data_IF_856459262913
#
_entry.id   IF_856459262913
#
_cell.length_a   1.000
_cell.length_b   1.000
_cell.length_c   1.000
_cell.angle_alpha   90.00
_cell.angle_beta   90.00
_cell.angle_gamma   90.00
#
_symmetry.space_group_name_H-M   'P 1'
#
loop_
_entity.id
_entity.type
_entity.pdbx_description
1 polymer ?
#
# COMPACT_ATOMS: atom_id res chain seq x y z
N UNK A 1 -2.11 -30.50 20.38
CA UNK A 1 -3.06 -30.19 19.48
C UNK A 1 -2.69 -29.67 18.03
N UNK A 2 -2.15 -28.53 18.79
CA UNK A 2 -1.29 -27.55 17.66
C UNK A 2 -0.46 -28.10 17.00
N UNK A 3 0.51 -28.47 17.55
CA UNK A 3 1.87 -29.07 16.89
C UNK A 3 1.55 -30.40 16.03
N UNK A 4 0.64 -31.41 16.26
CA UNK A 4 -0.36 -32.32 15.76
C UNK A 4 -0.24 -32.01 14.29
N UNK A 5 -1.24 -30.96 14.31
CA UNK A 5 -1.79 -30.22 13.38
C UNK A 5 -0.56 -29.72 11.90
N UNK A 6 0.28 -29.07 12.97
CA UNK A 6 1.41 -28.39 12.21
C UNK A 6 2.06 -29.41 11.68
N UNK A 7 2.46 -30.25 12.03
CA UNK A 7 3.38 -31.44 11.85
C UNK A 7 2.94 -32.22 10.41
N UNK A 8 1.43 -32.29 10.58
CA UNK A 8 0.74 -32.90 9.58
C UNK A 8 0.69 -31.59 8.17
N UNK A 9 -0.18 -30.24 8.56
CA UNK A 9 -0.20 -29.15 7.41
C UNK A 9 1.42 -29.69 6.60
N UNK A 10 2.69 -29.60 7.49
CA UNK A 10 3.98 -29.65 7.08
C UNK A 10 4.58 -30.96 5.36
N UNK A 11 3.41 -32.07 5.75
CA UNK A 11 3.27 -33.23 5.35
C UNK A 11 2.10 -33.63 4.83
N UNK A 12 1.66 -32.84 3.46
CA UNK A 12 -0.08 -32.96 3.55
C UNK A 12 0.18 -34.60 2.51
N UNK A 13 -0.68 -35.12 2.47
CA UNK A 13 -0.75 -36.23 1.82
C UNK A 13 -1.06 -35.81 0.17
N UNK A 14 -0.07 -36.74 -0.66
CA UNK A 14 -0.61 -36.72 -2.42
C UNK A 14 -1.62 -37.31 -2.83
N UNK A 15 -2.52 -37.99 -2.12
CA UNK A 15 -4.11 -38.68 -2.53
C UNK A 15 -5.06 -37.48 -1.68
N UNK A 16 -5.68 -37.23 -2.55
CA UNK A 16 -7.25 -36.52 -2.02
C UNK A 16 -7.79 -36.75 -1.07
N UNK A 17 -8.19 -38.23 -0.77
CA UNK A 17 -9.26 -39.56 0.21
C UNK A 17 -8.43 -39.85 1.69
N UNK A 18 -7.07 -39.60 1.18
CA UNK A 18 -5.97 -39.70 2.52
C UNK A 18 -6.46 -38.13 3.07
N UNK A 19 -6.05 -37.42 2.56
CA UNK A 19 -6.16 -35.96 2.80
C UNK A 19 -6.98 -35.56 3.85
N UNK A 20 -8.56 -35.64 2.97
CA UNK A 20 -9.31 -35.76 3.84
C UNK A 20 -9.59 -36.31 5.13
N UNK A 21 -9.78 -37.70 5.01
CA UNK A 21 -9.61 -38.45 6.24
C UNK A 21 -8.78 -38.02 7.47
N UNK A 22 -7.37 -37.91 6.86
CA UNK A 22 -6.64 -37.29 8.03
C UNK A 22 -7.05 -35.88 8.54
N UNK A 23 -7.09 -35.06 7.82
CA UNK A 23 -7.67 -33.65 7.88
C UNK A 23 -8.72 -33.42 8.78
N UNK A 24 -9.82 -33.99 8.67
CA UNK A 24 -10.76 -34.49 9.29
C UNK A 24 -10.66 -34.85 10.57
N UNK A 25 -10.12 -35.98 10.98
CA UNK A 25 -9.93 -36.82 12.12
C UNK A 25 -8.90 -35.85 13.22
N UNK A 26 -8.13 -34.73 12.60
CA UNK A 26 -7.28 -33.87 12.99
C UNK A 26 -8.53 -32.47 13.27
N UNK A 27 -9.57 -32.29 12.90
CA UNK A 27 -10.50 -31.12 13.13
C UNK A 27 -11.40 -31.82 14.25
N UNK A 28 -11.66 -33.38 14.26
CA UNK A 28 -12.76 -33.58 15.13
C UNK A 28 -12.00 -33.74 16.36
N UNK A 29 -10.98 -33.89 16.65
CA UNK A 29 -10.02 -33.96 17.43
C UNK A 29 -9.51 -32.54 18.66
N UNK A 30 -9.87 -31.83 17.66
CA UNK A 30 -9.75 -30.08 18.15
C UNK A 30 -10.90 -29.84 19.01
N UNK A 31 -10.53 -29.48 19.86
CA UNK A 31 -11.69 -29.02 21.21
C UNK A 31 -12.29 -27.68 20.69
N UNK A 32 -11.50 -26.76 20.29
CA UNK A 32 -12.50 -25.52 19.84
C UNK A 32 -12.98 -25.59 18.56
N UNK A 33 -13.59 -27.13 17.81
CA UNK A 33 -13.40 -27.11 16.84
C UNK A 33 -16.06 -26.98 16.79
N UNK A 34 -16.02 -26.75 15.31
CA UNK A 34 -17.92 -26.14 15.81
C UNK A 34 -18.41 -28.03 15.03
N UNK A 35 -19.25 -28.68 16.48
CA UNK A 35 -19.66 -30.30 16.12
C UNK A 35 -20.89 -29.90 14.77
N UNK A 36 -21.92 -28.54 14.30
CA UNK A 36 -22.12 -28.60 13.23
C UNK A 36 -21.15 -28.38 12.13
N UNK A 37 -20.33 -27.33 12.30
CA UNK A 37 -19.23 -27.85 10.82
C UNK A 37 -19.12 -29.22 10.65
N UNK A 38 -18.08 -30.13 11.51
CA UNK A 38 -17.84 -31.05 11.69
C UNK A 38 -19.01 -32.29 11.03
N UNK A 39 -20.39 -32.19 11.39
CA UNK A 39 -21.29 -33.14 10.48
C UNK A 39 -21.53 -32.52 9.29
N UNK A 40 -21.60 -31.26 8.92
CA UNK A 40 -21.49 -30.69 7.30
C UNK A 40 -20.29 -31.64 6.35
N UNK A 41 -19.46 -30.98 7.12
CA UNK A 41 -18.17 -31.41 5.88
C UNK A 41 -18.34 -32.90 6.34
N UNK A 42 -18.65 -33.70 7.07
CA UNK A 42 -18.80 -35.30 6.72
C UNK A 42 -19.74 -35.54 5.41
N UNK A 43 -20.84 -35.31 5.13
CA UNK A 43 -21.92 -34.81 4.21
C UNK A 43 -20.99 -34.92 2.96
N UNK A 44 -20.69 -33.57 2.99
CA UNK A 44 -20.33 -33.04 1.80
C UNK A 44 -18.74 -34.08 1.38
N UNK A 45 -18.32 -34.89 1.73
CA UNK A 45 -17.00 -35.30 1.41
C UNK A 45 -15.82 -35.03 1.18
N UNK A 46 -14.99 -36.05 0.48
CA UNK A 46 -13.82 -35.74 0.25
C UNK A 46 -13.72 -34.93 -1.34
N UNK A 47 -14.34 -33.46 -1.72
CA UNK A 47 -14.22 -32.63 -2.77
C UNK A 47 -13.17 -31.90 -2.10
N UNK A 48 -12.74 -31.02 -3.51
CA UNK A 48 -11.14 -30.41 -3.26
C UNK A 48 -11.63 -28.92 -2.22
N UNK A 49 -12.66 -28.14 -2.68
CA UNK A 49 -12.91 -27.15 -2.36
C UNK A 49 -14.01 -27.74 -0.17
N UNK A 50 -13.91 -28.64 -0.20
CA UNK A 50 -14.73 -29.31 1.03
C UNK A 50 -13.34 -29.12 1.94
N UNK A 51 -11.89 -29.75 1.70
CA UNK A 51 -11.08 -30.15 1.83
C UNK A 51 -10.20 -29.02 2.29
N UNK A 52 -10.05 -27.91 1.24
CA UNK A 52 -9.67 -26.52 1.88
C UNK A 52 -10.12 -26.05 2.66
N UNK A 53 -11.37 -26.11 2.93
CA UNK A 53 -12.52 -25.17 4.28
C UNK A 53 -12.38 -26.05 5.14
N UNK A 54 -11.82 -26.91 5.23
CA UNK A 54 -10.92 -28.01 6.61
C UNK A 54 -9.78 -27.61 6.78
N UNK A 55 -8.90 -27.62 6.14
CA UNK A 55 -7.30 -26.98 6.56
C UNK A 55 -7.62 -25.59 6.73
N UNK A 56 -8.04 -24.34 6.41
CA UNK A 56 -8.35 -23.41 6.55
C UNK A 56 -8.90 -23.15 8.01
N UNK A 57 -10.35 -24.04 8.43
CA UNK A 57 -10.56 -23.98 9.98
C UNK A 57 -9.69 -24.78 10.77
N UNK A 58 -8.94 -25.67 10.24
CA UNK A 58 -7.72 -26.68 11.25
C UNK A 58 -6.35 -25.16 11.66
N UNK A 59 -6.52 -24.50 10.52
CA UNK A 59 -5.43 -23.62 10.93
C UNK A 59 -5.77 -22.29 11.70
N UNK A 60 -7.05 -22.00 11.29
CA UNK A 60 -8.08 -21.05 12.62
C UNK A 60 -8.02 -21.16 13.50
N UNK A 61 -8.51 -22.75 14.50
CA UNK A 61 -8.72 -23.18 15.38
C UNK A 61 -6.88 -23.53 16.30
N UNK A 62 -6.60 -23.60 15.40
CA UNK A 62 -5.26 -24.06 16.34
C UNK A 62 -4.43 -22.76 15.48
N UNK A 63 -4.62 -21.71 15.44
CA UNK A 63 -3.97 -20.43 15.00
C UNK A 63 -2.16 -20.52 14.78
N UNK A 64 -2.20 -21.29 13.70
CA UNK A 64 -1.64 -22.00 12.58
C UNK A 64 -1.55 -20.69 11.39
N UNK A 65 -0.63 -20.38 11.27
CA UNK A 65 -0.33 -19.18 10.27
C UNK A 65 0.59 -20.19 9.33
N UNK A 66 0.58 -20.01 8.35
CA UNK A 66 1.33 -19.97 7.22
C UNK A 66 3.36 -20.12 7.41
N UNK A 67 3.59 -18.90 8.33
CA UNK A 67 5.06 -18.48 8.53
C UNK A 67 5.13 -19.93 9.67
N UNK A 68 4.29 -20.54 10.65
CA UNK A 68 4.25 -21.47 11.60
C UNK A 68 4.36 -23.09 10.65
N UNK A 69 3.77 -23.10 10.00
CA UNK A 69 4.05 -24.28 8.48
C UNK A 69 5.09 -24.04 7.87
N UNK A 70 5.79 -23.47 7.46
CA UNK A 70 7.27 -22.83 7.08
C UNK A 70 8.49 -22.78 7.80
N UNK A 71 8.38 -22.25 9.09
CA UNK A 71 9.40 -22.62 10.13
C UNK A 71 9.73 -23.76 10.65
N UNK A 72 10.91 -24.11 10.07
CA UNK A 72 11.49 -25.59 10.72
C UNK A 72 11.78 -25.24 12.39
N UNK A 73 11.63 -26.18 13.21
CA UNK A 73 11.38 -25.93 14.54
C UNK A 73 12.16 -26.14 15.51
N UNK A 74 12.47 -24.74 15.49
CA UNK A 74 13.57 -24.19 16.68
C UNK A 74 12.68 -23.49 17.96
N UNK A 75 13.09 -24.19 19.31
CA UNK A 75 12.35 -23.83 20.17
C UNK A 75 11.98 -22.20 20.63
N UNK A 76 10.59 -22.33 20.88
CA UNK A 76 10.03 -21.39 22.49
C UNK A 76 10.64 -20.39 22.89
N UNK A 77 10.21 -19.16 22.50
CA UNK A 77 10.32 -18.47 23.63
C UNK A 77 9.08 -17.13 23.32
N UNK A 78 7.99 -17.06 24.33
CA UNK A 78 6.75 -16.30 24.35
C UNK A 78 6.74 -14.69 24.31
N UNK A 79 6.22 -13.92 23.66
CA UNK A 79 5.21 -12.67 24.25
C UNK A 79 5.87 -10.99 24.74
N UNK A 80 5.41 -10.14 24.40
CA UNK A 80 3.95 -9.92 24.06
C UNK A 80 3.99 -8.60 22.86
N UNK A 81 2.98 -8.64 22.14
CA UNK A 81 2.17 -7.96 21.14
C UNK A 81 1.75 -6.52 21.50
N UNK A 82 1.73 -5.59 21.29
CA UNK A 82 0.40 -4.84 20.10
C UNK A 82 0.66 -4.85 18.97
N UNK A 83 -0.29 -5.04 18.19
CA UNK A 83 -1.29 -4.49 17.27
C UNK A 83 -0.39 -3.95 15.96
N UNK A 84 -0.29 -3.65 14.95
CA UNK A 84 -0.37 -3.52 13.89
C UNK A 84 -0.62 -4.26 12.64
N UNK A 85 -1.65 -4.79 12.51
CA UNK A 85 -2.33 -5.43 11.20
C UNK A 85 -2.04 -4.58 10.20
N UNK A 86 -1.56 -5.29 8.97
CA UNK A 86 -1.98 -5.06 7.52
C UNK A 86 -1.31 -6.56 7.28
N UNK A 87 -2.35 -7.17 6.70
CA UNK A 87 -2.86 -8.46 5.72
C UNK A 87 -2.37 -8.19 4.40
N UNK A 88 -1.60 -8.73 3.40
CA UNK A 88 -1.75 -8.50 1.83
C UNK A 88 -2.70 -9.12 1.44
N UNK A 89 -3.49 -9.11 0.83
CA UNK A 89 -4.68 -9.74 -0.34
C UNK A 89 -3.95 -10.93 -0.91
N UNK A 90 -4.74 -11.62 -0.83
CA UNK A 90 -4.64 -13.11 -1.55
C UNK A 90 -4.02 -13.45 -2.52
N UNK A 91 -3.39 -13.49 -3.80
CA UNK A 91 -2.85 -13.89 -4.80
C UNK A 91 -2.01 -13.99 -5.32
N UNK A 92 -0.67 -13.77 -4.68
CA UNK A 92 0.73 -13.97 -5.25
C UNK A 92 1.21 -14.96 -4.77
N UNK A 93 1.19 -16.34 -5.37
CA UNK A 93 2.87 -17.09 -5.89
C UNK A 93 4.07 -16.49 -5.33
N UNK A 94 4.62 -16.56 -4.56
CA UNK A 94 6.47 -15.51 -4.40
C UNK A 94 6.63 -16.78 -4.89
N UNK A 95 7.82 -15.68 -6.28
CA UNK A 95 8.91 -16.03 -6.73
C UNK A 95 10.25 -15.96 -6.25
N UNK A 96 10.75 -17.29 -6.18
CA UNK A 96 12.32 -17.57 -5.82
C UNK A 96 13.17 -16.23 -5.29
N UNK A 97 12.51 -14.98 -6.41
CA UNK A 97 13.17 -13.83 -6.02
C UNK A 97 12.82 -13.31 -4.68
N UNK A 98 11.38 -13.59 -4.06
CA UNK A 98 11.08 -13.09 -3.00
C UNK A 98 11.76 -13.56 -1.77
N UNK A 99 12.78 -14.18 -1.65
CA UNK A 99 13.29 -14.68 -0.20
C UNK A 99 14.94 -13.09 -0.30
N UNK A 100 14.79 -12.47 -1.03
CA UNK A 100 15.84 -10.88 -0.75
C UNK A 100 14.96 -9.53 -0.70
N UNK A 101 13.68 -9.60 -0.26
CA UNK A 101 13.42 -8.51 0.16
C UNK A 101 13.67 -8.18 1.57
N UNK A 102 14.78 -7.55 2.00
CA UNK A 102 14.69 -6.81 3.37
C UNK A 102 13.64 -5.93 3.39
N UNK A 103 12.87 -5.98 4.69
CA UNK A 103 11.88 -5.24 5.06
C UNK A 103 12.14 -4.15 4.59
N UNK A 104 11.16 -2.89 4.15
CA UNK A 104 11.22 -1.44 3.80
C UNK A 104 12.23 -0.55 5.16
N UNK A 105 11.76 -1.03 6.28
CA UNK A 105 11.75 -0.62 7.55
C UNK A 105 13.88 -1.42 7.81
N UNK A 106 14.36 -2.22 7.08
CA UNK A 106 15.45 -2.98 7.37
C UNK A 106 16.51 -1.53 6.47
N UNK A 107 15.80 -1.34 4.84
CA UNK A 107 15.98 -0.94 4.35
C UNK A 107 16.21 1.19 4.77
N UNK A 108 15.46 1.19 5.15
CA UNK A 108 15.37 2.30 5.72
C UNK A 108 15.11 2.43 7.28
N UNK A 109 16.02 2.30 8.20
CA UNK A 109 16.18 2.47 9.56
C UNK A 109 15.66 3.62 10.21
N UNK A 110 16.10 4.35 9.77
CA UNK A 110 15.53 5.70 10.23
C UNK A 110 13.90 5.73 10.77
N UNK A 111 12.78 4.85 10.09
CA UNK A 111 12.09 4.84 9.73
C UNK A 111 11.08 4.43 11.14
N UNK A 112 12.07 3.97 12.44
CA UNK A 112 11.94 3.56 13.38
C UNK A 112 12.18 4.30 14.36
N UNK A 113 13.04 5.60 14.04
CA UNK A 113 13.92 6.73 14.87
C UNK A 113 12.52 7.66 15.21
N UNK A 114 13.25 8.11 16.69
CA UNK A 114 11.94 8.46 17.45
C UNK A 114 11.94 9.68 16.45
N UNK A 115 12.87 10.70 16.57
CA UNK A 115 13.00 11.75 15.76
C UNK A 115 12.67 11.80 14.48
N UNK A 116 12.01 10.88 13.40
CA UNK A 116 11.52 10.61 12.00
C UNK A 116 10.63 11.67 11.90
N UNK A 117 11.22 12.25 10.50
CA UNK A 117 9.61 12.98 10.46
C UNK A 117 8.40 12.71 9.59
N UNK A 118 7.56 13.23 10.06
CA UNK A 118 6.14 13.00 10.30
C UNK A 118 5.89 12.62 8.39
N UNK A 119 6.44 13.57 7.56
CA UNK A 119 6.29 13.61 6.44
C UNK A 119 6.98 12.05 5.88
N UNK A 120 8.13 11.46 6.54
CA UNK A 120 8.42 10.39 6.00
C UNK A 120 7.33 9.10 6.23
N UNK A 121 7.13 9.23 7.27
CA UNK A 121 5.44 8.05 7.01
C UNK A 121 4.69 8.08 6.02
N UNK A 122 4.36 9.38 5.48
CA UNK A 122 3.08 10.04 4.78
C UNK A 122 4.09 9.23 3.63
N UNK A 123 5.43 9.38 2.95
CA UNK A 123 5.51 8.93 1.86
C UNK A 123 5.56 7.32 2.16
N UNK A 124 5.95 6.81 3.39
CA UNK A 124 6.21 5.37 3.36
C UNK A 124 4.62 4.57 2.88
N UNK A 125 3.73 5.16 3.82
CA UNK A 125 2.69 4.73 3.35
C UNK A 125 1.73 5.13 2.05
N UNK A 126 2.22 5.92 1.66
CA UNK A 126 1.48 6.34 0.04
C UNK A 126 2.87 5.51 -0.83
N UNK A 127 4.03 5.21 -0.39
CA UNK A 127 5.04 4.53 -1.36
C UNK A 127 4.61 2.65 -1.62
N UNK A 128 4.08 2.39 -0.28
CA UNK A 128 3.11 0.48 -0.30
C UNK A 128 1.89 1.02 -1.16
N UNK A 129 1.19 1.74 -1.02
CA UNK A 129 -0.15 1.99 -1.47
C UNK A 129 0.09 1.85 -3.02
N UNK A 130 1.13 3.17 -3.40
CA UNK A 130 0.97 2.92 -4.37
C UNK A 130 1.44 1.79 -5.27
N UNK A 131 2.56 1.17 -4.80
CA UNK A 131 2.75 -0.33 -5.14
C UNK A 131 1.96 -1.56 -5.20
N UNK A 132 0.95 -1.62 -3.79
CA UNK A 132 -0.32 -2.77 -3.91
C UNK A 132 -1.12 -2.29 -5.21
N UNK A 133 -1.51 -0.70 -5.56
CA UNK A 133 -2.22 -0.54 -6.65
C UNK A 133 -1.50 -1.09 -8.14
N UNK A 134 -0.25 -0.60 -7.87
CA UNK A 134 0.47 -1.14 -9.55
C UNK A 134 0.99 -2.65 -9.73
N UNK A 135 0.85 -3.79 -8.57
CA UNK A 135 1.01 -4.68 -8.35
C UNK A 135 -0.45 -5.88 -8.94
N UNK A 136 -1.67 -4.89 -8.30
CA UNK A 136 -3.14 -5.43 -8.73
C UNK A 136 -3.36 -4.77 -9.87
N UNK A 137 -3.27 -3.85 -10.53
CA UNK A 137 -3.19 -3.32 -12.12
C UNK A 137 -2.48 -4.33 -12.94
N UNK A 138 -1.62 -4.59 -12.41
CA UNK A 138 -0.40 -5.80 -13.42
C UNK A 138 -0.70 -7.05 -13.27
N UNK A 139 -1.19 -7.50 -12.48
CA UNK A 139 -1.74 -8.93 -12.16
C UNK A 139 -3.38 -8.85 -12.88
N UNK A 140 -4.15 -7.73 -13.11
CA UNK A 140 -4.98 -7.64 -13.94
C UNK A 140 -4.39 -7.95 -15.28
N UNK A 141 -3.66 -7.29 -16.06
CA UNK A 141 -2.88 -7.12 -16.76
C UNK A 141 -2.87 -8.27 -17.53
N UNK A 142 -1.83 -9.04 -16.99
CA UNK A 142 -1.36 -10.26 -17.12
C UNK A 142 -3.00 -11.54 -17.39
N UNK A 143 -3.59 -11.36 -16.61
CA UNK A 143 -5.21 -12.50 -15.87
C UNK A 143 -5.26 -12.07 -17.76
N UNK A 144 -5.66 -10.65 -18.37
CA UNK A 144 -6.02 -10.23 -19.33
C UNK A 144 -5.25 -10.90 -20.39
N UNK A 145 -3.80 -10.79 -20.55
CA UNK A 145 -3.47 -11.00 -21.78
C UNK A 145 -3.10 -13.08 -21.57
N UNK A 146 -3.09 -13.18 -20.48
CA UNK A 146 -4.09 -15.06 -20.94
C UNK A 146 -5.13 -15.52 -20.58
N UNK A 147 -6.07 -14.38 -21.13
CA UNK A 147 -7.45 -14.20 -21.67
C UNK A 147 -8.30 -15.33 -20.17
N UNK A 148 -7.69 -15.50 -19.22
CA UNK A 148 -8.40 -15.42 -17.72
C UNK A 148 -9.58 -14.30 -17.38
N UNK A 149 -9.29 -13.25 -18.22
CA UNK A 149 -10.42 -12.20 -18.12
C UNK A 149 -10.17 -11.83 -19.62
N UNK A 150 -11.99 -11.33 -19.52
CA UNK A 150 -12.40 -10.34 -20.58
C UNK A 150 -11.76 -8.45 -20.95
N UNK A 151 -10.97 -7.81 -21.20
CA UNK A 151 -11.44 -6.60 -21.16
C UNK A 151 -11.32 -5.81 -22.56
N UNK A 152 -12.39 -4.33 -22.70
CA UNK A 152 -12.76 -3.65 -23.68
C UNK A 152 -11.27 -2.75 -24.27
N UNK A 153 -10.94 -2.74 -25.66
CA UNK A 153 -9.64 -2.26 -25.11
C UNK A 153 -9.29 -0.29 -24.77
N UNK A 154 -10.25 0.01 -24.47
CA UNK A 154 -10.16 1.40 -23.47
C UNK A 154 -9.96 0.54 -21.70
N UNK A 155 -10.56 -0.10 -21.49
CA UNK A 155 -10.20 -0.67 -20.27
C UNK A 155 -8.54 -1.58 -20.20
N UNK A 156 -8.44 -2.04 -21.48
CA UNK A 156 -6.87 -2.04 -21.38
C UNK A 156 -6.02 -1.10 -21.25
N UNK A 157 -6.44 -0.16 -22.29
CA UNK A 157 -5.45 1.18 -22.22
C UNK A 157 -5.58 2.12 -20.95
N UNK A 158 -6.94 1.90 -19.87
CA UNK A 158 -6.82 2.41 -18.73
C UNK A 158 -6.12 1.93 -17.74
N UNK A 159 -5.88 0.54 -17.48
CA UNK A 159 -5.15 -0.19 -17.23
C UNK A 159 -3.93 0.15 -17.17
N UNK A 160 -3.50 0.59 -18.57
CA UNK A 160 -1.89 0.61 -18.91
C UNK A 160 -1.54 1.93 -18.27
N UNK A 161 -2.38 3.08 -18.42
CA UNK A 161 -2.02 4.05 -17.67
C UNK A 161 -2.16 3.92 -16.43
N UNK A 162 -2.68 3.49 -15.85
CA UNK A 162 -2.94 3.76 -14.22
C UNK A 162 -1.82 3.13 -13.75
N UNK A 163 -1.14 1.72 -14.25
CA UNK A 163 -0.18 1.01 -13.53
C UNK A 163 1.44 1.79 -14.36
N UNK A 164 1.28 2.54 -15.31
CA UNK A 164 2.71 3.36 -15.38
C UNK A 164 2.80 4.42 -14.35
N UNK A 165 1.21 5.41 -14.17
CA UNK A 165 1.14 6.96 -13.56
C UNK A 165 1.15 6.26 -11.79
N UNK A 166 1.08 4.97 -11.53
CA UNK A 166 1.83 4.22 -10.02
C UNK A 166 3.23 3.75 -10.11
N UNK A 167 3.66 3.37 -11.18
CA UNK A 167 4.85 3.07 -11.18
C UNK A 167 5.83 4.16 -11.50
N UNK A 168 5.55 4.86 -11.94
CA UNK A 168 6.77 6.31 -11.84
C UNK A 168 6.00 7.19 -10.17
N UNK A 169 5.10 7.31 -9.66
CA UNK A 169 4.51 7.88 -8.25
C UNK A 169 5.24 6.83 -7.64
N UNK A 170 5.43 5.67 -7.67
CA UNK A 170 6.10 4.81 -6.56
C UNK A 170 7.56 5.27 -6.38
N UNK A 171 7.99 5.50 -7.59
CA UNK A 171 9.55 6.22 -7.97
C UNK A 171 9.81 7.43 -7.63
N UNK A 172 9.03 7.88 -7.40
CA UNK A 172 9.44 9.18 -6.97
C UNK A 172 9.47 9.23 -5.67
N UNK A 173 8.39 8.68 -5.46
CA UNK A 173 8.17 8.34 -3.35
C UNK A 173 9.41 7.52 -3.23
N UNK A 174 10.04 7.07 -3.69
CA UNK A 174 11.29 6.23 -3.20
C UNK A 174 12.60 6.75 -3.11
N UNK A 175 12.62 7.89 -4.16
CA UNK A 175 13.52 8.85 -4.54
C UNK A 175 13.64 10.11 -2.92
N UNK A 176 12.22 10.07 -2.32
CA UNK A 176 12.54 10.54 -1.47
C UNK A 176 13.02 10.22 0.05
N UNK A 177 12.85 8.84 -0.14
CA UNK A 177 13.70 8.18 0.88
C UNK A 177 14.89 7.53 1.26
N UNK A 178 15.69 7.55 -0.39
CA UNK A 178 16.58 7.83 -0.62
C UNK A 178 17.41 8.65 -0.24
N UNK A 179 16.49 9.65 -0.56
CA UNK A 179 17.61 10.92 -0.66
C UNK A 179 17.66 11.34 1.23
N UNK A 180 16.60 10.94 1.64
CA UNK A 180 16.31 11.63 3.17
C UNK A 180 18.07 10.11 3.96
N UNK A 181 18.40 9.11 3.16
CA UNK A 181 18.89 8.16 3.95
C UNK A 181 19.81 8.86 4.16
N UNK A 182 20.83 9.27 3.11
CA UNK A 182 22.15 10.15 2.64
C UNK A 182 21.86 11.48 3.14
N UNK A 183 21.62 12.35 3.03
CA UNK A 183 21.23 13.97 3.42
C UNK A 183 20.38 14.11 4.85
N UNK A 184 20.08 12.89 5.11
CA UNK A 184 18.88 13.52 6.76
C UNK A 184 17.72 14.60 6.33
N UNK A 185 17.45 15.09 5.48
CA UNK A 185 16.77 16.19 4.71
C UNK A 185 15.94 15.42 4.03
N UNK A 186 14.48 15.82 3.73
CA UNK A 186 13.78 16.32 2.98
C UNK A 186 13.72 16.50 1.46
N UNK A 187 13.85 15.66 0.48
CA UNK A 187 13.82 16.47 -1.35
C UNK A 187 12.90 17.24 -1.46
N UNK A 188 11.50 16.71 -0.94
CA UNK A 188 10.22 17.55 -1.27
C UNK A 188 9.75 17.87 -2.54
N UNK A 189 10.48 16.87 -3.49
CA UNK A 189 9.90 17.03 -4.75
C UNK A 189 8.48 16.36 -5.12
N UNK A 190 8.81 15.23 -4.38
CA UNK A 190 6.98 15.05 -4.73
C UNK A 190 5.90 15.52 -4.05
N UNK A 191 4.97 15.47 -5.15
CA UNK A 191 3.63 16.33 -4.85
C UNK A 191 2.95 16.46 -3.05
N UNK A 192 3.03 15.15 -2.85
CA UNK A 192 2.34 15.05 -1.35
C UNK A 192 3.29 15.71 -0.11
N UNK A 193 4.43 16.58 -0.84
CA UNK A 193 5.13 17.27 -0.14
C UNK A 193 5.11 18.83 0.03
N UNK A 194 4.23 19.03 -0.95
CA UNK A 194 4.08 20.70 -1.19
C UNK A 194 3.94 21.13 -0.46
N UNK A 195 3.26 20.59 0.53
CA UNK A 195 3.00 21.57 1.96
C UNK A 195 4.81 21.90 2.82
N UNK A 196 4.91 20.88 2.89
CA UNK A 196 6.40 21.09 3.58
C UNK A 196 7.05 21.44 3.19
N UNK A 197 7.27 21.68 1.43
CA UNK A 197 8.06 22.46 0.96
C UNK A 197 8.05 24.18 0.99
N UNK A 198 6.51 24.41 1.03
CA UNK A 198 5.87 25.79 1.13
C UNK A 198 6.02 26.41 2.69
N UNK A 199 6.25 25.64 3.22
CA UNK A 199 6.08 26.11 4.92
C UNK A 199 7.94 26.07 5.18
N UNK A 200 8.60 25.46 4.57
CA UNK A 200 10.25 25.23 4.98
C UNK A 200 10.52 26.69 4.24
N UNK A 201 9.43 27.13 3.03
CA UNK A 201 10.56 27.97 2.39
C UNK A 201 9.71 29.22 3.13
N UNK A 202 8.56 29.64 3.37
CA UNK A 202 7.88 30.35 4.73
C UNK A 202 8.82 30.85 5.67
N UNK A 203 9.26 29.62 6.52
CA UNK A 203 10.21 30.26 7.65
C UNK A 203 11.33 31.17 7.45
N UNK A 204 11.90 31.10 5.82
CA UNK A 204 12.70 31.68 5.71
C UNK A 204 12.43 33.30 4.66
N UNK A 205 10.96 33.61 5.02
CA UNK A 205 10.74 34.33 4.18
C UNK A 205 10.38 35.33 5.32
N UNK A 206 10.15 37.03 5.73
CA UNK A 206 9.96 37.87 6.18
C UNK A 206 8.36 38.01 5.89
N UNK A 207 8.16 38.46 6.94
CA UNK A 207 6.27 38.78 6.96
C UNK A 207 5.96 40.05 5.52
N UNK A 208 6.61 40.58 5.43
CA UNK A 208 6.63 41.49 4.61
C UNK A 208 6.83 40.98 2.84
N UNK A 209 7.52 40.11 2.70
CA UNK A 209 7.63 38.71 1.82
C UNK A 209 6.21 38.32 1.25
N UNK A 210 5.97 37.53 2.67
CA UNK A 210 5.15 37.08 2.38
C UNK A 210 3.41 37.80 2.45
N UNK A 211 2.92 39.19 2.71
CA UNK A 211 2.07 39.51 2.31
C UNK A 211 2.55 40.64 0.70
N UNK A 212 3.50 40.41 0.48
CA UNK A 212 3.88 41.28 -1.06
C UNK A 212 3.56 39.66 -2.34
N UNK A 213 3.77 38.68 -1.76
CA UNK A 213 3.43 37.08 -2.27
C UNK A 213 1.49 37.23 -3.00
N UNK A 214 1.12 37.50 -1.81
CA UNK A 214 -0.27 37.96 -1.54
C UNK A 214 -0.70 38.79 -2.84
N UNK A 215 -0.25 39.89 -2.33
CA UNK A 215 -0.83 41.22 -3.53
C UNK A 215 -0.49 41.02 -4.83
N UNK A 216 0.67 40.10 -5.36
CA UNK A 216 1.34 40.30 -6.75
C UNK A 216 0.29 38.60 -7.38
N UNK A 217 -0.33 37.80 -6.46
CA UNK A 217 -0.68 36.67 -6.64
C UNK A 217 -2.61 37.18 -7.23
N UNK A 218 -3.08 38.40 -6.68
CA UNK A 218 -4.03 39.15 -7.54
C UNK A 218 -3.66 39.82 -8.73
N UNK A 219 -2.81 40.32 -8.71
CA UNK A 219 -2.44 40.73 -9.83
C UNK A 219 -2.65 39.70 -11.07
N UNK A 220 -1.62 38.30 -10.84
CA UNK A 220 -1.84 37.15 -11.68
C UNK A 220 -3.39 36.65 -12.41
N UNK A 221 -4.05 36.46 -10.51
CA UNK A 221 -5.11 35.93 -10.94
C UNK A 221 -6.24 37.03 -12.13
N UNK A 222 -5.98 38.17 -11.65
CA UNK A 222 -6.98 38.92 -12.91
C UNK A 222 -6.06 39.17 -14.12
N UNK A 223 -4.66 38.77 -14.80
CA UNK A 223 -4.52 38.36 -15.76
C UNK A 223 -5.00 37.31 -16.44
N UNK A 224 -4.53 36.43 -15.80
CA UNK A 224 -5.21 35.27 -16.09
C UNK A 224 -6.41 34.47 -16.82
N UNK A 225 -7.51 35.43 -15.89
CA UNK A 225 -8.99 35.45 -15.94
C UNK A 225 -9.33 35.89 -17.04
N UNK A 226 -8.47 36.99 -17.53
CA UNK A 226 -8.95 37.70 -18.46
C UNK A 226 -7.92 36.70 -19.93
N UNK A 227 -6.63 36.21 -19.81
CA UNK A 227 -5.91 34.87 -20.93
C UNK A 227 -7.07 34.21 -21.16
N UNK A 228 -8.00 33.58 -20.35
CA UNK A 228 -9.15 32.14 -20.29
C UNK A 228 -10.01 32.61 -20.92
N UNK A 229 -10.85 33.88 -20.95
CA UNK A 229 -11.67 34.24 -21.74
C UNK A 229 -11.30 34.79 -23.04
N UNK A 230 -9.53 34.63 -23.50
CA UNK A 230 -9.90 34.91 -24.93
C UNK A 230 -9.84 33.37 -25.87
N UNK A 231 -11.09 33.69 -26.85
CA UNK A 231 -11.01 32.48 -27.37
C UNK A 231 -10.22 31.68 -28.13
N UNK A 232 -9.15 32.53 -28.83
CA UNK A 232 -7.77 32.13 -29.34
C UNK A 232 -6.68 31.55 -28.38
N UNK A 233 -6.59 31.63 -27.09
CA UNK A 233 -5.66 30.46 -26.70
C UNK A 233 -5.64 29.58 -26.84
N UNK A 234 -4.64 28.77 -26.81
CA UNK A 234 -4.60 27.26 -27.18
C UNK A 234 -5.00 26.45 -25.64
N UNK A 235 -5.77 25.16 -25.85
CA UNK A 235 -5.67 24.46 -24.46
C UNK A 235 -4.88 24.42 -23.55
N UNK A 236 -3.42 23.71 -24.25
CA UNK A 236 -2.49 23.82 -23.07
C UNK A 236 -2.14 24.55 -22.43
N UNK A 237 -2.48 26.05 -22.84
CA UNK A 237 -1.83 27.17 -22.40
C UNK A 237 -3.33 27.26 -21.05
N UNK A 238 -4.48 27.38 -21.82
CA UNK A 238 -5.59 27.17 -20.32
C UNK A 238 -5.32 26.69 -19.09
N UNK A 239 -4.78 25.20 -19.72
CA UNK A 239 -4.86 24.22 -18.72
C UNK A 239 -3.33 24.46 -17.51
N UNK A 240 -2.38 25.15 -18.30
CA UNK A 240 -1.33 25.25 -17.07
C UNK A 240 -1.68 26.88 -16.45
N UNK A 241 -2.23 27.73 -16.86
CA UNK A 241 -2.57 28.69 -16.29
C UNK A 241 -3.58 28.64 -15.09
N UNK A 242 -5.04 27.48 -15.36
CA UNK A 242 -5.30 26.97 -13.89
C UNK A 242 -4.63 26.39 -13.14
N UNK A 243 -3.83 25.36 -13.45
CA UNK A 243 -2.90 24.55 -12.70
C UNK A 243 -1.64 25.59 -11.98
N UNK A 244 -1.32 26.61 -12.71
CA UNK A 244 -0.85 27.79 -11.80
C UNK A 244 -1.73 28.09 -10.53
N UNK A 245 -3.01 28.69 -11.14
CA UNK A 245 -3.51 29.26 -10.05
C UNK A 245 -4.03 28.77 -9.01
N UNK A 246 -4.52 27.18 -9.25
CA UNK A 246 -5.00 26.04 -7.93
C UNK A 246 -3.14 26.13 -7.25
N UNK A 247 -2.35 25.95 -7.95
CA UNK A 247 -0.68 26.27 -7.32
C UNK A 247 -0.93 27.72 -6.22
N UNK A 248 -1.45 28.76 -6.79
CA UNK A 248 -1.01 30.27 -6.10
C UNK A 248 -1.92 30.05 -5.15
N UNK A 249 -3.23 29.43 -5.42
CA UNK A 249 -4.48 29.35 -4.04
C UNK A 249 -3.92 28.65 -2.98
N UNK A 250 -3.36 27.73 -3.33
CA UNK A 250 -2.64 26.99 -2.04
C UNK A 250 -1.73 27.66 -0.88
N UNK A 251 -0.69 28.02 -2.32
CA UNK A 251 0.16 28.95 -1.33
C UNK A 251 -0.64 30.29 -0.32
N UNK A 252 -1.36 30.51 -1.14
CA UNK A 252 -1.96 32.07 0.15
C UNK A 252 -2.47 31.37 1.32
N UNK A 253 -3.67 29.72 0.84
CA UNK A 253 -4.23 29.24 1.99
C UNK A 253 -2.92 29.18 2.78
N UNK A 254 -1.81 28.76 2.54
CA UNK A 254 -0.94 28.18 3.79
C UNK A 254 -0.19 29.40 4.03
N UNK A 255 -0.28 30.83 3.47
CA UNK A 255 0.41 31.68 4.15
C UNK A 255 -0.73 32.65 5.21
N UNK A 256 -1.83 32.42 4.68
CA UNK A 256 -2.85 32.47 5.51
C UNK A 256 -2.82 32.10 6.54
N UNK A 257 -2.73 30.50 6.79
CA UNK A 257 -3.30 29.68 7.92
C UNK A 257 -1.55 29.87 8.81
N UNK A 258 -0.46 29.94 8.25
CA UNK A 258 0.84 30.65 9.51
C UNK A 258 0.30 32.10 9.57
N UNK A 259 0.10 33.14 9.04
CA UNK A 259 0.21 34.48 9.42
C UNK A 259 -1.19 34.73 11.05
N UNK A 260 -2.09 33.81 10.49
CA UNK A 260 -3.29 33.35 11.89
C UNK A 260 -2.64 32.96 12.94
N UNK A 261 -1.75 31.91 12.64
CA UNK A 261 -0.96 30.80 13.88
C UNK A 261 -0.08 31.79 14.85
N UNK A 262 0.10 33.22 14.05
CA UNK A 262 1.47 34.09 14.85
C UNK A 262 0.60 35.38 15.09
N UNK A 263 -0.54 35.50 15.28
CA UNK A 263 -1.79 36.73 16.25
C UNK A 263 -2.10 35.71 17.24
#
# INVERSE_FOLDING_TARGET
>A
MKDTVLAFLRKLPTKREELFNQSFALLRKTPSANQALISSYNMLGATDSNINNILYDLKKYNGITEVMIRATPTKVVAVPTPTGDTSPAPGTTPSEDDVKRTSLREQFPFLDDKDCPAELHIITGLLISSYNRYSSTMLKIQQFKNKEIELTPDEDLELTATAQSESVNNQALYKELEYYKENKQLLAEHISLKEYKWKKQFESMSAESKFKYKRNAESYFSKGKQELENPNVKEDRKAKIIENFKEREFIIALIDKELNAKQ
#
